data_IF_917125594097
#
_entry.id   IF_917125594097
#
_cell.length_a   1.000
_cell.length_b   1.000
_cell.length_c   1.000
_cell.angle_alpha   90.00
_cell.angle_beta   90.00
_cell.angle_gamma   90.00
#
_symmetry.space_group_name_H-M   'P 1'
#
loop_
_entity.id
_entity.type
_entity.pdbx_description
1 polymer ?
#
# COMPACT_ATOMS: atom_id res chain seq x y z
N UNK A 1 -5.92 -28.20 26.24
CA UNK A 1 -6.26 -27.03 26.15
C UNK A 1 -7.23 -26.43 25.34
N UNK A 2 -8.16 -25.57 24.82
CA UNK A 2 -8.94 -25.89 23.77
C UNK A 2 -8.35 -24.57 23.17
N UNK A 3 -7.95 -25.37 21.38
CA UNK A 3 -7.87 -24.49 20.67
C UNK A 3 -8.34 -23.12 19.96
N UNK A 4 -9.94 -23.27 20.81
CA UNK A 4 -10.73 -21.79 20.81
C UNK A 4 -10.24 -20.81 21.40
N UNK A 5 -9.64 -20.72 22.92
CA UNK A 5 -9.24 -20.41 23.32
C UNK A 5 -8.15 -18.84 23.01
N UNK A 6 -7.29 -19.40 21.69
CA UNK A 6 -6.78 -18.39 20.82
C UNK A 6 -7.46 -17.20 20.21
N UNK A 7 -8.56 -17.58 19.68
CA UNK A 7 -9.76 -16.86 18.81
C UNK A 7 -10.16 -15.41 19.43
N UNK A 8 -9.84 -15.26 21.64
CA UNK A 8 -9.92 -14.35 22.17
C UNK A 8 -8.90 -13.58 22.44
N UNK A 9 -7.88 -14.02 21.81
CA UNK A 9 -6.56 -13.55 22.41
C UNK A 9 -6.19 -12.29 21.04
N UNK A 10 -6.44 -11.01 21.54
CA UNK A 10 -6.30 -9.39 20.45
C UNK A 10 -4.88 -9.91 19.35
N UNK A 11 -3.60 -10.64 20.23
CA UNK A 11 -2.36 -11.10 19.69
C UNK A 11 -2.41 -11.30 18.38
N UNK A 12 -3.33 -12.60 18.27
CA UNK A 12 -3.74 -13.41 17.20
C UNK A 12 -4.44 -12.94 16.22
N UNK A 13 -5.10 -11.73 16.42
CA UNK A 13 -5.82 -11.17 15.39
C UNK A 13 -4.30 -9.83 14.52
N UNK A 14 -3.74 -9.22 16.15
CA UNK A 14 -2.75 -8.21 15.33
C UNK A 14 -1.77 -9.12 14.33
N UNK A 15 -1.11 -10.50 14.84
CA UNK A 15 -0.33 -11.22 14.10
C UNK A 15 -0.56 -11.30 12.25
N UNK A 16 -2.24 -12.11 12.25
CA UNK A 16 -2.36 -12.01 11.50
C UNK A 16 -3.05 -10.77 10.96
N UNK A 17 -3.49 -9.74 10.99
CA UNK A 17 -3.41 -9.07 10.46
C UNK A 17 -1.86 -7.81 9.43
N UNK A 18 -0.90 -7.97 10.24
CA UNK A 18 0.31 -8.10 10.11
C UNK A 18 0.91 -8.98 9.23
N UNK A 19 0.40 -9.85 9.06
CA UNK A 19 0.80 -11.13 8.12
C UNK A 19 0.37 -10.60 6.99
N UNK A 20 -0.89 -10.52 6.91
CA UNK A 20 -1.57 -10.05 6.12
C UNK A 20 -1.05 -8.90 5.05
N UNK A 21 -1.17 -7.78 5.71
CA UNK A 21 -0.54 -6.85 5.65
C UNK A 21 0.80 -7.01 4.35
N UNK A 22 1.79 -7.35 5.16
CA UNK A 22 3.68 -7.85 5.11
C UNK A 22 3.27 -8.38 3.66
N UNK A 23 2.39 -9.83 3.98
CA UNK A 23 2.71 -10.70 2.60
C UNK A 23 1.87 -9.70 1.45
N UNK A 24 0.83 -9.35 1.24
CA UNK A 24 0.18 -9.00 0.30
C UNK A 24 1.11 -7.83 -0.22
N UNK A 25 1.61 -6.76 0.59
CA UNK A 25 2.40 -5.95 0.18
C UNK A 25 3.68 -6.38 -0.28
N UNK A 26 4.87 -7.42 -0.30
CA UNK A 26 5.34 -7.62 -0.87
C UNK A 26 4.90 -8.22 -2.03
N UNK A 27 3.75 -9.45 -2.00
CA UNK A 27 3.91 -10.13 -3.30
C UNK A 27 3.05 -9.00 -4.39
N UNK A 28 2.12 -8.39 -3.93
CA UNK A 28 1.29 -7.29 -4.97
C UNK A 28 2.38 -6.00 -5.86
N UNK A 29 3.56 -5.55 -4.69
CA UNK A 29 3.63 -4.82 -4.93
C UNK A 29 5.84 -5.24 -5.81
N UNK A 30 6.12 -5.99 -5.49
CA UNK A 30 7.40 -6.35 -5.78
C UNK A 30 7.25 -7.94 -6.81
N UNK A 31 6.26 -8.57 -6.92
CA UNK A 31 6.12 -9.92 -7.32
C UNK A 31 4.67 -9.63 -8.38
N UNK A 32 4.19 -10.27 -8.06
CA UNK A 32 3.09 -9.90 -8.90
C UNK A 32 2.46 -8.67 -9.74
N UNK A 33 2.64 -7.62 -9.67
CA UNK A 33 2.53 -6.36 -10.37
C UNK A 33 3.76 -6.63 -11.47
N UNK A 34 4.90 -6.44 -10.97
CA UNK A 34 6.12 -6.95 -11.64
C UNK A 34 5.92 -7.81 -12.93
N UNK A 35 5.04 -8.92 -12.49
CA UNK A 35 5.22 -10.37 -13.43
C UNK A 35 3.75 -9.35 -14.55
N UNK A 36 2.85 -8.88 -13.55
CA UNK A 36 1.65 -8.79 -14.59
C UNK A 36 2.32 -7.68 -15.42
N UNK A 37 3.24 -6.92 -15.11
CA UNK A 37 3.29 -5.52 -15.98
C UNK A 37 4.49 -6.10 -17.06
N UNK A 38 5.38 -7.09 -16.87
CA UNK A 38 5.93 -7.36 -18.18
C UNK A 38 5.21 -8.72 -18.99
N UNK A 39 4.12 -8.93 -18.49
CA UNK A 39 3.27 -10.31 -19.62
C UNK A 39 2.20 -9.72 -19.97
N UNK A 40 1.76 -8.63 -19.54
CA UNK A 40 0.09 -8.22 -19.67
C UNK A 40 0.31 -7.39 -21.26
N UNK A 41 -0.05 -6.74 -22.41
CA UNK A 41 -0.71 -5.98 -22.88
C UNK A 41 -0.78 -4.46 -21.84
N UNK A 42 -0.95 -3.58 -22.11
CA UNK A 42 -0.37 -2.16 -21.38
C UNK A 42 -2.04 -2.24 -20.90
N UNK A 43 -3.02 -2.01 -21.89
CA UNK A 43 -4.63 -1.69 -21.64
C UNK A 43 -5.32 -3.04 -20.33
N UNK A 44 -4.24 -4.43 -21.09
CA UNK A 44 -4.93 -5.32 -19.90
C UNK A 44 -3.94 -4.94 -18.60
N UNK A 45 -3.24 -4.73 -18.40
CA UNK A 45 -2.69 -4.21 -17.59
C UNK A 45 -3.17 -3.02 -16.51
N UNK A 46 -3.22 -2.23 -17.36
CA UNK A 46 -4.20 -1.15 -16.85
C UNK A 46 -5.57 -1.38 -16.46
N UNK A 47 -6.38 -2.19 -16.76
CA UNK A 47 -7.14 -2.66 -16.52
C UNK A 47 -6.92 -2.66 -15.15
N UNK A 48 -5.89 -4.80 -15.01
CA UNK A 48 -6.00 -5.22 -13.49
C UNK A 48 -5.74 -4.11 -12.80
N UNK A 49 -4.82 -3.26 -12.93
CA UNK A 49 -4.35 -2.76 -11.80
C UNK A 49 -5.57 -1.14 -11.19
N UNK A 50 -6.59 -1.30 -11.55
CA UNK A 50 -7.38 -0.27 -11.77
C UNK A 50 -8.49 -1.38 -10.77
N UNK A 51 -9.06 -2.58 -10.35
CA UNK A 51 -9.36 -3.42 -10.08
C UNK A 51 -8.71 -3.78 -8.66
N UNK A 52 -7.51 -3.63 -9.24
CA UNK A 52 -6.25 -4.73 -7.43
C UNK A 52 -6.46 -3.47 -6.70
N UNK A 53 -5.70 -2.12 -7.45
CA UNK A 53 -5.68 -1.03 -6.51
C UNK A 53 -6.56 -0.20 -5.02
N UNK A 54 -7.82 -0.66 -5.71
CA UNK A 54 -8.46 0.10 -4.47
C UNK A 54 -9.04 -1.21 -3.54
N UNK A 55 -8.82 -2.26 -3.51
CA UNK A 55 -8.92 -3.62 -2.98
C UNK A 55 -7.35 -3.56 -1.70
N UNK A 56 -6.34 -3.54 -2.58
CA UNK A 56 -4.80 -3.16 -2.16
C UNK A 56 -4.69 -2.13 -0.83
N UNK A 57 -5.00 -0.79 -0.90
CA UNK A 57 -4.88 0.27 -0.58
C UNK A 57 -6.30 0.20 0.87
N UNK A 58 -7.46 -0.26 0.73
CA UNK A 58 -8.18 -0.38 1.62
C UNK A 58 -7.44 -1.69 2.45
N UNK A 59 -6.95 -2.91 2.31
CA UNK A 59 -5.96 -3.61 3.02
C UNK A 59 -4.98 -3.04 3.65
N UNK A 60 -3.98 -1.88 3.13
CA UNK A 60 -2.92 -1.15 3.94
C UNK A 60 -3.77 0.26 4.35
N UNK A 61 -5.02 0.03 4.58
CA UNK A 61 -5.26 1.04 5.63
C UNK A 61 -6.02 0.15 6.41
N UNK A 62 -6.70 -0.83 6.67
CA UNK A 62 -7.49 -1.64 7.38
C UNK A 62 -6.78 -2.21 8.54
N UNK A 63 -5.30 -3.14 8.12
CA UNK A 63 -4.28 -3.77 8.39
C UNK A 63 -3.95 -3.31 9.26
N UNK A 64 -3.01 -2.43 9.39
CA UNK A 64 -2.24 -1.74 10.09
C UNK A 64 -3.56 -0.57 11.44
N UNK A 65 -5.07 -0.19 10.72
CA UNK A 65 -5.92 0.19 12.02
C UNK A 65 -5.94 -0.64 13.17
N UNK A 66 -6.43 -2.23 12.31
CA UNK A 66 -6.26 -3.53 13.33
C UNK A 66 -5.16 -3.73 14.24
N UNK A 67 -4.06 -3.37 13.46
CA UNK A 67 -3.04 -3.42 14.29
C UNK A 67 -2.63 -2.65 15.53
N UNK A 68 -3.26 -1.39 15.23
CA UNK A 68 -2.68 -0.42 16.79
C UNK A 68 -4.02 -0.64 17.77
N UNK A 69 -5.74 -1.12 17.03
CA UNK A 69 -6.85 -2.20 18.03
C UNK A 69 -6.45 -2.89 18.52
N UNK A 70 -5.37 -4.15 18.09
CA UNK A 70 -5.14 -5.21 19.16
C UNK A 70 -3.70 -5.04 19.63
N UNK A 71 -2.82 -4.23 19.84
CA UNK A 71 -1.72 -3.79 20.09
C UNK A 71 -2.02 -3.71 22.07
N UNK A 72 -1.24 -5.00 22.77
CA UNK A 72 -2.02 -5.02 23.94
C UNK A 72 -1.20 -3.41 25.00
N UNK A 73 0.27 -3.06 24.73
CA UNK A 73 0.37 -1.44 25.09
C UNK A 73 -0.72 -0.42 24.85
N UNK A 74 -1.40 -0.78 23.94
CA UNK A 74 -2.14 1.38 23.47
C UNK A 74 -3.63 0.64 23.51
N UNK A 75 -4.02 -0.49 23.75
CA UNK A 75 -5.79 -0.73 24.56
C UNK A 75 -5.59 -0.58 26.04
N UNK A 76 -4.14 -0.62 26.89
CA UNK A 76 -4.07 -0.77 27.76
C UNK A 76 -4.34 0.39 28.62
N UNK A 77 -4.43 1.80 27.55
CA UNK A 77 -4.20 3.51 28.15
C UNK A 77 -5.03 3.95 29.41
N UNK A 78 -5.29 3.22 30.46
CA UNK A 78 -5.96 3.41 31.76
C UNK A 78 -4.60 3.82 32.98
N UNK A 79 -3.22 3.56 32.15
CA UNK A 79 -2.13 3.84 33.25
C UNK A 79 -0.83 4.32 32.58
N UNK A 80 -0.78 5.92 32.91
CA UNK A 80 -0.06 6.64 31.94
C UNK A 80 1.95 6.57 32.15
N UNK A 81 1.76 5.46 32.83
CA UNK A 81 3.60 5.40 33.67
C UNK A 81 4.51 4.13 33.16
N UNK A 82 3.75 3.86 31.83
CA UNK A 82 4.95 2.55 31.34
C UNK A 82 4.58 2.16 29.91
N UNK A 83 4.89 3.07 28.98
CA UNK A 83 5.29 2.79 27.39
C UNK A 83 6.55 2.44 27.36
N UNK A 84 7.01 1.45 27.12
CA UNK A 84 8.66 1.56 26.47
C UNK A 84 9.28 1.66 24.73
N UNK A 85 10.39 1.84 25.16
CA UNK A 85 11.24 2.63 24.23
C UNK A 85 10.70 1.94 22.58
N UNK A 86 10.48 0.39 22.94
CA UNK A 86 9.68 -0.68 22.33
C UNK A 86 8.44 -0.60 21.64
N UNK A 87 7.50 -0.08 22.46
CA UNK A 87 6.18 -0.17 22.61
C UNK A 87 5.98 1.29 21.67
N UNK A 88 6.89 2.75 22.21
CA UNK A 88 7.12 4.02 21.07
C UNK A 88 7.60 3.40 19.68
N UNK A 89 8.52 2.88 19.54
CA UNK A 89 8.72 2.65 18.28
C UNK A 89 8.02 2.02 17.09
N UNK A 90 7.01 1.02 17.79
CA UNK A 90 6.16 -0.07 16.98
C UNK A 90 5.12 1.25 17.07
N UNK A 91 4.77 1.48 17.71
CA UNK A 91 3.21 2.90 17.80
C UNK A 91 3.79 3.72 16.58
N UNK A 92 4.93 4.28 16.25
CA UNK A 92 5.46 5.25 14.99
C UNK A 92 5.36 4.41 13.90
N UNK A 93 5.84 2.87 13.69
CA UNK A 93 6.29 2.36 12.51
C UNK A 93 4.62 1.99 11.80
N UNK A 94 3.91 1.50 13.10
CA UNK A 94 2.30 0.93 12.45
C UNK A 94 1.70 2.32 11.81
N UNK A 95 1.60 3.62 12.46
CA UNK A 95 1.45 4.85 12.58
C UNK A 95 1.69 5.11 11.09
N UNK A 96 3.10 5.06 10.44
CA UNK A 96 3.34 4.95 9.34
C UNK A 96 2.74 4.12 8.05
N UNK A 97 2.62 2.92 8.25
CA UNK A 97 2.07 1.69 7.53
C UNK A 97 0.63 2.39 7.25
N UNK A 98 -0.17 2.93 8.39
CA UNK A 98 -1.22 3.48 8.34
C UNK A 98 -1.57 4.58 7.55
N UNK A 99 -0.44 5.80 8.09
CA UNK A 99 -1.28 6.53 6.66
C UNK A 99 -0.57 6.24 5.40
N UNK A 100 0.83 5.52 5.52
CA UNK A 100 0.82 5.32 3.75
C UNK A 100 -0.19 4.88 3.14
N UNK A 101 -0.92 3.89 3.80
CA UNK A 101 -2.20 3.25 3.35
C UNK A 101 -3.14 4.52 3.08
N UNK A 102 -3.64 5.21 4.08
CA UNK A 102 -4.46 6.30 3.87
C UNK A 102 -4.30 7.17 2.45
N UNK A 103 -2.64 7.87 2.44
CA UNK A 103 -2.66 8.47 1.60
C UNK A 103 -2.72 8.77 0.33
N UNK A 104 -2.34 6.82 0.09
CA UNK A 104 -2.63 6.03 -0.96
C UNK A 104 -4.11 5.72 -1.69
N UNK A 105 -5.05 6.11 -0.17
CA UNK A 105 -6.35 5.31 -0.94
C UNK A 105 -7.13 6.35 -0.85
N UNK A 106 -6.88 7.34 -0.38
CA UNK A 106 -7.63 8.86 -0.02
C UNK A 106 -7.32 9.68 -1.10
N UNK A 107 -5.96 9.94 -1.44
CA UNK A 107 -5.21 11.03 -2.47
C UNK A 107 -4.86 10.46 -3.57
N UNK A 108 -3.81 10.09 -3.28
CA UNK A 108 -3.14 9.66 -4.36
C UNK A 108 -3.78 8.48 -5.25
N UNK A 109 -3.92 7.44 -5.05
CA UNK A 109 -4.79 6.54 -5.76
C UNK A 109 -6.01 7.31 -6.79
N UNK A 110 -6.95 8.04 -6.23
CA UNK A 110 -7.98 8.43 -7.09
C UNK A 110 -7.39 9.25 -7.76
N UNK A 111 -6.28 10.43 -7.85
CA UNK A 111 -6.10 11.31 -8.49
C UNK A 111 -4.87 10.69 -9.41
N UNK A 112 -4.24 9.64 -8.91
CA UNK A 112 -3.72 8.51 -10.44
C UNK A 112 -4.55 8.26 -11.58
N UNK A 113 -5.73 7.48 -10.91
CA UNK A 113 -6.61 7.15 -11.90
C UNK A 113 -7.94 8.49 -12.43
N UNK A 114 -7.72 9.38 -11.80
CA UNK A 114 -8.52 10.67 -12.84
C UNK A 114 -7.20 11.15 -13.91
N UNK A 115 -6.27 11.19 -13.75
CA UNK A 115 -5.28 11.22 -15.18
C UNK A 115 -5.38 10.22 -15.68
N UNK A 116 -5.46 8.83 -15.13
CA UNK A 116 -5.62 7.68 -16.28
C UNK A 116 -6.81 8.01 -17.13
N UNK A 117 -7.56 8.35 -16.76
CA UNK A 117 -8.97 8.73 -17.34
C UNK A 117 -9.08 9.69 -18.50
N UNK A 118 -8.11 10.95 -18.29
CA UNK A 118 -7.81 12.06 -18.95
C UNK A 118 -6.92 11.85 -20.25
N UNK A 119 -5.63 10.78 -20.02
CA UNK A 119 -5.24 10.41 -20.88
C UNK A 119 -5.97 9.06 -21.78
N UNK A 120 -6.93 8.44 -20.88
CA UNK A 120 -7.62 7.73 -22.16
C UNK A 120 -8.46 8.42 -23.06
N UNK A 121 -9.17 9.78 -22.82
CA UNK A 121 -9.80 10.57 -23.45
C UNK A 121 -8.48 11.24 -25.00
N UNK A 122 -7.93 11.71 -24.27
CA UNK A 122 -6.69 12.24 -25.16
C UNK A 122 -6.38 11.44 -26.48
N UNK A 123 -5.94 9.86 -25.53
CA UNK A 123 -5.49 8.89 -26.88
C UNK A 123 -6.72 9.05 -28.39
N UNK A 124 -8.20 9.26 -27.97
CA UNK A 124 -9.08 9.35 -28.62
C UNK A 124 -8.70 10.27 -29.38
N UNK A 125 -8.53 11.47 -29.28
CA UNK A 125 -8.45 13.08 -29.64
C UNK A 125 -7.22 12.75 -30.50
N UNK A 126 -5.92 12.28 -29.62
CA UNK A 126 -4.91 11.97 -30.63
C UNK A 126 -4.78 10.98 -31.66
N UNK A 127 -5.78 10.12 -31.96
CA UNK A 127 -5.43 8.87 -32.75
C UNK A 127 -4.40 8.02 -32.19
N UNK A 128 -3.61 7.93 -31.43
CA UNK A 128 -2.34 7.32 -30.65
C UNK A 128 -2.70 7.00 -29.15
N UNK A 129 -1.93 5.97 -28.84
CA UNK A 129 -1.99 5.59 -27.22
C UNK A 129 -0.55 6.52 -26.92
N UNK A 130 -1.33 6.55 -25.43
CA UNK A 130 -0.14 7.96 -24.09
C UNK A 130 1.36 6.76 -24.55
N UNK A 131 1.16 6.07 -24.15
CA UNK A 131 2.42 5.27 -24.55
C UNK A 131 3.33 4.71 -25.96
N UNK A 132 2.93 4.95 -27.09
CA UNK A 132 3.45 4.78 -28.36
C UNK A 132 4.32 5.55 -28.57
N UNK A 133 5.78 5.18 -28.66
CA UNK A 133 7.05 5.44 -29.31
C UNK A 133 6.73 5.67 -30.90
N UNK A 134 7.08 6.77 -31.26
CA UNK A 134 7.28 7.25 -32.67
C UNK A 134 7.95 8.24 -33.00
N UNK A 135 8.46 8.85 -34.43
CA UNK A 135 9.21 9.48 -34.68
C UNK A 135 8.98 11.19 -34.39
N UNK A 136 7.13 11.42 -34.59
CA UNK A 136 7.21 12.68 -34.12
C UNK A 136 6.97 12.58 -32.52
N UNK A 137 6.50 13.80 -31.20
CA UNK A 137 6.44 13.61 -30.25
C UNK A 137 4.85 13.49 -29.92
N UNK A 138 4.30 13.52 -28.29
CA UNK A 138 2.97 13.43 -28.28
C UNK A 138 2.46 14.85 -28.51
N UNK A 139 1.08 15.03 -28.79
CA UNK A 139 0.36 16.25 -28.47
C UNK A 139 0.76 17.10 -27.02
N UNK A 140 1.12 18.17 -27.17
CA UNK A 140 1.35 19.52 -25.76
C UNK A 140 0.59 18.48 -24.70
N UNK A 141 -0.87 18.49 -25.00
CA UNK A 141 -1.67 17.93 -23.56
C UNK A 141 -1.74 16.57 -23.33
N UNK A 142 -0.93 15.65 -23.79
CA UNK A 142 -0.59 13.99 -23.71
C UNK A 142 0.83 14.13 -23.18
N UNK A 143 1.76 14.97 -23.50
CA UNK A 143 2.99 14.90 -22.37
C UNK A 143 2.71 15.69 -21.34
N UNK A 144 1.73 16.19 -21.14
CA UNK A 144 1.45 17.10 -19.64
C UNK A 144 0.81 15.85 -18.77
N UNK A 145 -0.28 14.94 -19.27
CA UNK A 145 -0.76 13.88 -19.13
C UNK A 145 0.11 12.61 -18.46
N UNK A 146 1.07 12.91 -19.31
CA UNK A 146 1.91 11.56 -19.30
C UNK A 146 2.67 12.21 -17.87
N UNK A 147 3.38 13.18 -17.91
CA UNK A 147 4.27 13.73 -17.04
C UNK A 147 3.64 14.07 -15.63
N UNK A 148 2.07 14.10 -15.44
CA UNK A 148 1.45 14.11 -14.02
C UNK A 148 0.69 12.75 -13.68
N UNK A 149 0.80 11.68 -14.74
CA UNK A 149 1.20 10.31 -14.07
C UNK A 149 2.34 9.65 -13.78
N UNK A 150 3.25 9.80 -14.30
CA UNK A 150 4.25 9.73 -14.11
C UNK A 150 4.69 9.97 -12.71
N UNK A 151 4.64 11.35 -12.44
CA UNK A 151 5.04 12.39 -10.70
C UNK A 151 3.74 10.92 -9.86
N UNK A 152 2.69 11.29 -10.37
CA UNK A 152 1.32 10.62 -9.19
C UNK A 152 1.89 9.31 -8.89
N UNK A 153 2.32 8.69 -9.88
CA UNK A 153 2.54 6.70 -10.00
C UNK A 153 3.89 6.89 -9.04
N UNK A 154 4.81 7.63 -9.25
CA UNK A 154 6.07 7.42 -8.49
C UNK A 154 5.72 7.85 -6.67
N UNK A 155 4.89 9.01 -6.70
CA UNK A 155 4.38 9.71 -5.19
C UNK A 155 4.17 8.07 -4.57
N UNK A 156 2.93 7.81 -5.54
CA UNK A 156 2.19 6.28 -4.95
C UNK A 156 3.25 5.21 -4.21
N UNK A 157 3.88 5.21 -5.10
CA UNK A 157 5.20 4.03 -5.02
C UNK A 157 6.14 4.36 -3.81
N UNK A 158 6.68 5.86 -4.41
CA UNK A 158 7.28 6.21 -2.40
C UNK A 158 6.44 5.93 -1.30
N UNK A 159 5.39 6.64 -1.11
CA UNK A 159 4.27 6.21 -0.26
C UNK A 159 4.54 4.54 0.74
N UNK A 160 4.04 3.80 -0.81
CA UNK A 160 4.13 2.79 -0.73
C UNK A 160 5.18 1.59 -0.10
N UNK A 161 6.50 2.16 -0.64
CA UNK A 161 7.72 1.76 -0.34
C UNK A 161 8.09 2.22 1.34
N UNK A 162 8.03 3.45 1.60
CA UNK A 162 8.21 3.69 3.19
C UNK A 162 7.03 2.60 3.90
N UNK A 163 5.89 2.62 3.47
CA UNK A 163 5.14 1.97 4.13
C UNK A 163 5.41 0.44 4.73
N UNK A 164 5.97 -0.20 3.16
CA UNK A 164 6.71 -1.40 3.09
C UNK A 164 7.88 -1.95 4.31
N UNK A 165 8.82 -0.41 3.83
CA UNK A 165 10.38 -0.49 4.82
C UNK A 165 9.61 -0.42 6.63
N UNK A 166 8.89 0.19 6.83
CA UNK A 166 8.18 0.05 8.08
C UNK A 166 7.37 -1.29 8.76
N UNK A 167 6.77 -1.62 7.73
CA UNK A 167 6.32 -3.26 7.84
C UNK A 167 7.36 -4.07 8.24
N UNK A 168 8.48 -4.58 7.56
CA UNK A 168 9.96 -5.24 7.90
C UNK A 168 10.51 -4.86 8.99
N UNK A 169 10.68 -3.34 9.25
CA UNK A 169 11.18 -3.18 10.52
C UNK A 169 10.59 -3.86 12.07
N UNK A 170 9.09 -3.23 11.43
CA UNK A 170 8.17 -4.04 12.64
C UNK A 170 7.91 -5.47 12.90
N UNK A 171 8.72 -6.13 11.57
CA UNK A 171 8.87 -7.29 11.88
C UNK A 171 9.91 -8.24 12.44
N UNK A 172 10.76 -7.54 12.54
CA UNK A 172 12.10 -7.56 13.15
C UNK A 172 11.96 -7.06 14.67
N UNK A 173 11.21 -6.49 14.81
CA UNK A 173 10.90 -5.81 16.15
C UNK A 173 9.64 -7.03 17.13
N UNK A 174 9.00 -7.39 16.48
CA UNK A 174 8.15 -8.27 16.73
C UNK A 174 9.06 -9.88 17.12
N UNK A 175 10.25 -9.76 16.04
CA UNK A 175 10.97 -11.33 16.28
C UNK A 175 11.36 -11.02 17.87
N UNK A 176 12.37 -9.71 18.34
CA UNK A 176 12.61 -9.96 19.45
C UNK A 176 12.09 -10.49 20.62
N UNK A 177 10.72 -10.48 20.40
CA UNK A 177 9.64 -10.90 21.57
C UNK A 177 9.71 -12.71 21.55
N UNK A 178 10.35 -13.30 20.46
CA UNK A 178 10.11 -14.50 19.87
C UNK A 178 11.40 -15.05 20.30
N UNK A 179 10.74 -16.51 21.76
CA UNK A 179 12.11 -17.51 21.70
C UNK A 179 11.95 -18.45 21.03
N UNK A 180 13.04 -18.67 20.64
CA UNK A 180 13.16 -19.45 19.09
C UNK A 180 14.11 -20.89 20.04
#
# INVERSE_FOLDING_TARGET
MTSLSSFKNPTAYHVLSYGTLLGSTLFQSFIGGIIAFRVLPRPQFSTLQKHTFPAYFILQTVTPALMILTYPSFTSRLSPTSSSSKDTLAFYLIATMLVSGVVNMVYVGPKTTEIMKLRKHQETKDGRKSYDKGPEPHSAEMQRLNKAFGMLHGISSLVNLVGFLSMCWYGVLLGEGLSL
#
